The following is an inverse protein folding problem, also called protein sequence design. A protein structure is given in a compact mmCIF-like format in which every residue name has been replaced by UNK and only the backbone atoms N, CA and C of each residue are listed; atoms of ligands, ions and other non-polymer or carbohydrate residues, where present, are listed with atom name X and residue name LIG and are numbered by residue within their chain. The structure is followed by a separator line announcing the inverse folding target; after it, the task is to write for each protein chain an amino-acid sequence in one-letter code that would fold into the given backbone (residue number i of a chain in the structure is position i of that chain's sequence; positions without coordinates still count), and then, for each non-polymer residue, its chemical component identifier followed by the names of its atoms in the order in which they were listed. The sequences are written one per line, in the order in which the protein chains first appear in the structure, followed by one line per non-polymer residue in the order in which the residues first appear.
data_IF_958368927661
#
_entry.id   IF_958368927661
#
_cell.length_a   1.000
_cell.length_b   1.000
_cell.length_c   1.000
_cell.angle_alpha   90.00
_cell.angle_beta   90.00
_cell.angle_gamma   90.00
#
_symmetry.space_group_name_H-M   'P 1'
#
loop_
_entity.id
_entity.type
_entity.pdbx_description
1 polymer ?
#
# COMPACT_ATOMS: atom_id res chain seq x y z
N UNK A 1 3.93 26.51 12.14
CA UNK A 1 3.50 25.26 13.02
C UNK A 1 2.71 24.22 11.89
N UNK A 2 2.56 24.37 10.76
CA UNK A 2 2.21 22.91 9.94
C UNK A 2 3.70 23.13 9.47
N UNK A 3 4.86 24.19 8.98
CA UNK A 3 6.02 23.63 8.25
C UNK A 3 6.77 22.84 9.51
N UNK A 4 6.43 22.97 10.58
CA UNK A 4 7.47 22.24 11.63
C UNK A 4 7.19 20.87 11.45
N UNK A 5 5.58 20.58 11.42
CA UNK A 5 5.32 19.09 11.02
C UNK A 5 5.79 18.35 9.72
N UNK A 6 6.11 19.63 8.68
CA UNK A 6 6.65 18.69 7.55
C UNK A 6 8.29 18.10 7.89
N UNK A 7 8.91 19.36 8.32
CA UNK A 7 10.52 19.12 8.93
C UNK A 7 10.45 17.97 9.82
N UNK A 8 9.61 17.44 10.44
CA UNK A 8 10.17 16.62 11.97
C UNK A 8 9.05 14.95 10.68
N UNK A 9 8.92 14.98 9.60
CA UNK A 9 8.57 13.91 8.66
C UNK A 9 6.80 13.77 8.85
N UNK A 10 5.99 14.87 9.55
CA UNK A 10 4.37 14.34 9.64
C UNK A 10 3.70 15.27 8.87
N UNK A 11 2.61 14.81 8.57
CA UNK A 11 1.42 15.31 8.20
C UNK A 11 0.47 15.02 7.96
N UNK A 12 -0.34 16.42 8.24
CA UNK A 12 -1.44 16.78 9.19
C UNK A 12 -2.80 16.61 7.85
N UNK A 13 -3.40 15.22 7.71
CA UNK A 13 -4.71 15.13 6.84
C UNK A 13 -5.67 15.78 7.15
N UNK A 14 -6.30 16.09 6.11
CA UNK A 14 -7.73 16.49 5.97
C UNK A 14 -8.52 15.91 4.69
N UNK A 15 -9.76 15.65 4.85
CA UNK A 15 -10.91 16.25 5.53
C UNK A 15 -10.88 15.05 6.84
N UNK A 16 -9.93 13.91 6.64
CA UNK A 16 -10.24 12.89 8.05
C UNK A 16 -9.03 13.44 8.84
N UNK A 17 -9.62 14.14 10.22
CA UNK A 17 -8.20 14.65 10.38
C UNK A 17 -7.29 14.16 11.76
N UNK A 18 -5.84 13.49 10.99
CA UNK A 18 -5.13 12.56 11.31
C UNK A 18 -3.54 12.80 11.20
N UNK A 19 -2.60 12.60 12.12
CA UNK A 19 -1.52 13.12 11.86
C UNK A 19 -1.16 11.60 11.69
N UNK A 20 -0.14 11.78 10.45
CA UNK A 20 0.89 10.75 9.81
C UNK A 20 2.23 10.59 9.67
N UNK A 21 2.63 9.97 10.22
CA UNK A 21 4.24 9.87 9.66
C UNK A 21 4.53 9.59 8.60
N UNK A 22 5.25 10.06 7.56
CA UNK A 22 5.64 10.25 6.18
C UNK A 22 6.86 9.45 6.21
N UNK A 23 7.55 8.83 6.64
CA UNK A 23 8.49 7.78 6.78
C UNK A 23 7.59 6.26 6.83
N UNK A 24 6.97 5.93 8.12
CA UNK A 24 6.38 5.11 8.36
C UNK A 24 4.96 4.44 7.18
N UNK A 25 4.28 5.29 7.26
CA UNK A 25 2.77 5.68 6.34
C UNK A 25 1.31 5.19 6.58
N UNK A 26 1.59 5.67 7.89
CA UNK A 26 0.28 5.72 9.14
C UNK A 26 -0.01 6.53 9.65
N UNK A 27 -0.92 6.38 10.44
CA UNK A 27 -1.63 7.24 11.09
C UNK A 27 -1.37 7.34 12.83
N UNK A 28 -0.90 8.52 13.23
CA UNK A 28 -0.56 8.02 14.94
C UNK A 28 -1.03 8.66 15.93
N UNK A 29 -1.43 7.98 17.07
CA UNK A 29 -2.38 8.77 17.65
C UNK A 29 -1.86 9.61 18.56
N UNK A 30 -2.79 10.40 18.24
CA UNK A 30 -2.37 12.21 19.17
C UNK A 30 -1.90 12.06 20.25
N UNK A 31 -2.32 11.23 21.24
CA UNK A 31 -3.00 11.61 22.53
C UNK A 31 -1.34 11.42 23.70
N UNK A 32 -1.17 12.27 24.59
CA UNK A 32 -0.23 12.54 25.32
C UNK A 32 0.99 13.03 24.58
N UNK A 33 2.10 12.26 24.73
CA UNK A 33 3.24 12.55 23.92
C UNK A 33 3.88 11.15 22.81
N UNK A 34 2.49 10.56 21.87
CA UNK A 34 2.89 9.45 21.52
C UNK A 34 3.11 9.89 20.38
N UNK A 35 2.76 11.01 19.75
CA UNK A 35 3.72 11.43 18.12
C UNK A 35 4.96 11.92 18.36
N UNK A 36 5.17 12.89 19.46
CA UNK A 36 6.50 12.65 20.26
C UNK A 36 7.73 11.53 20.14
N UNK A 37 7.29 10.60 21.55
CA UNK A 37 7.84 9.24 21.55
C UNK A 37 8.18 8.63 19.88
N UNK A 38 7.30 8.49 19.46
CA UNK A 38 7.14 7.81 18.14
C UNK A 38 8.47 8.31 17.45
N UNK A 39 8.52 9.89 17.01
CA UNK A 39 9.78 10.17 16.70
C UNK A 39 11.12 10.22 17.03
N UNK A 40 10.75 10.21 18.23
CA UNK A 40 12.43 9.79 19.34
C UNK A 40 12.91 8.41 19.01
N UNK A 41 12.07 7.33 19.21
CA UNK A 41 12.19 6.17 19.20
C UNK A 41 12.32 5.10 17.60
N UNK A 42 11.34 5.75 16.66
CA UNK A 42 11.56 5.47 15.80
C UNK A 42 12.45 6.16 14.31
N UNK A 43 12.40 7.41 14.55
CA UNK A 43 13.46 8.32 13.54
C UNK A 43 14.42 8.87 14.57
N UNK A 44 14.81 8.92 15.59
CA UNK A 44 15.84 9.37 16.45
C UNK A 44 15.67 10.61 16.39
N UNK A 45 14.72 11.62 16.67
CA UNK A 45 14.83 12.87 16.40
C UNK A 45 15.11 13.12 17.70
N UNK A 46 16.13 14.38 17.50
CA UNK A 46 16.01 15.02 19.60
C UNK A 46 14.92 15.67 19.96
N UNK A 47 15.36 15.66 21.76
CA UNK A 47 14.36 16.30 22.65
C UNK A 47 13.69 17.49 22.03
N UNK A 48 15.17 18.31 21.61
CA UNK A 48 15.04 19.36 21.23
C UNK A 48 14.48 19.98 20.28
N UNK A 49 14.70 19.23 19.01
CA UNK A 49 14.35 19.41 17.97
C UNK A 49 12.37 19.24 17.86
N UNK A 50 11.63 18.30 18.66
CA UNK A 50 10.64 17.88 19.11
C UNK A 50 9.76 18.67 20.34
N UNK A 51 11.01 19.94 20.66
CA UNK A 51 9.98 21.28 21.58
C UNK A 51 8.87 21.38 20.90
N UNK A 52 7.94 21.13 21.68
CA UNK A 52 6.36 22.21 21.74
C UNK A 52 5.64 21.50 20.94
N UNK A 53 5.99 20.45 20.21
CA UNK A 53 5.50 19.16 19.34
C UNK A 53 3.86 19.05 20.14
N UNK A 54 4.33 18.30 21.44
CA UNK A 54 3.01 17.44 22.20
C UNK A 54 1.82 18.67 22.51
N UNK A 55 2.54 19.50 22.80
CA UNK A 55 1.03 20.45 23.46
C UNK A 55 0.44 21.03 21.90
N UNK A 56 1.41 21.08 21.11
CA UNK A 56 0.52 21.45 19.68
C UNK A 56 -0.44 20.22 18.68
N UNK A 57 -0.03 19.30 19.20
CA UNK A 57 -0.51 18.07 18.73
C UNK A 57 -1.95 17.83 19.68
N UNK A 58 -2.07 18.16 20.64
CA UNK A 58 -3.28 18.41 21.88
C UNK A 58 -4.19 19.82 21.41
N UNK A 59 -3.60 20.58 21.16
CA UNK A 59 -4.68 21.81 20.97
C UNK A 59 -5.38 21.61 19.12
N UNK A 60 -4.96 20.27 18.77
CA UNK A 60 -5.27 20.19 17.45
C UNK A 60 -6.97 19.11 17.63
N UNK A 61 -7.11 18.41 18.69
CA UNK A 61 -7.28 17.71 19.05
C UNK A 61 -8.28 16.73 18.27
N UNK A 62 -7.21 16.17 17.63
CA UNK A 62 -7.47 14.89 16.65
C UNK A 62 -8.10 13.70 17.36
N UNK A 63 -9.08 13.17 16.27
CA UNK A 63 -9.85 11.82 16.50
C UNK A 63 -8.86 10.61 16.83
N UNK A 64 -8.93 9.52 17.25
CA UNK A 64 -8.60 8.21 17.14
C UNK A 64 -8.23 7.85 15.81
N UNK A 65 -7.25 7.39 15.18
CA UNK A 65 -7.16 6.69 14.19
C UNK A 65 -7.66 5.66 13.72
N UNK A 66 -8.25 4.73 14.59
CA UNK A 66 -8.87 3.62 14.96
C UNK A 66 -10.45 3.78 14.47
N UNK A 67 -10.72 4.77 14.93
CA UNK A 67 -12.28 5.36 14.65
C UNK A 67 -12.40 6.60 13.55
N UNK A 68 -11.12 7.00 12.77
CA UNK A 68 -11.51 7.21 11.60
C UNK A 68 -12.59 6.90 10.49
N UNK A 69 -13.11 7.26 9.80
CA UNK A 69 -14.06 6.87 8.26
C UNK A 69 -13.52 5.80 7.60
N UNK A 70 -13.54 4.84 7.22
CA UNK A 70 -12.90 4.14 5.94
C UNK A 70 -13.35 5.10 4.64
N UNK A 71 -12.45 5.29 4.13
CA UNK A 71 -12.27 5.92 2.55
C UNK A 71 -13.48 4.93 1.77
N UNK A 72 -14.06 5.48 0.27
CA UNK A 72 -14.64 4.44 -0.39
C UNK A 72 -13.32 3.97 -0.73
N UNK A 73 -14.12 2.35 -1.59
CA UNK A 73 -13.18 1.50 -2.68
C UNK A 73 -12.98 2.16 -3.49
N UNK A 74 -12.05 1.76 -4.06
CA UNK A 74 -11.80 2.54 -5.55
C UNK A 74 -11.12 3.79 -5.72
N UNK A 75 -10.64 5.00 -4.15
CA UNK A 75 -10.44 5.93 -3.85
C UNK A 75 -9.10 5.73 -4.45
N UNK A 76 -8.80 7.28 -4.79
CA UNK A 76 -7.28 7.34 -5.42
C UNK A 76 -6.14 7.15 -4.15
N UNK A 77 -5.06 6.62 -4.36
CA UNK A 77 -4.07 6.34 -2.91
C UNK A 77 -3.71 7.53 -2.67
N UNK A 78 -3.92 7.31 -1.05
CA UNK A 78 -3.22 8.72 -0.42
C UNK A 78 -1.05 8.29 -0.11
N UNK A 79 -0.93 9.58 -0.48
CA UNK A 79 0.16 9.67 -0.74
C UNK A 79 1.47 8.97 0.46
N UNK A 80 0.65 9.67 1.45
CA UNK A 80 1.17 9.08 2.97
C UNK A 80 0.74 8.22 3.63
N UNK A 81 0.16 7.49 2.88
CA UNK A 81 -0.72 5.64 3.42
C UNK A 81 0.58 4.94 2.91
N UNK A 82 0.74 3.68 3.65
CA UNK A 82 1.20 2.20 2.77
C UNK A 82 -0.17 1.55 2.13
N UNK A 83 0.82 1.42 1.00
CA UNK A 83 -0.34 0.29 0.05
C UNK A 83 0.37 -0.86 0.51
N UNK A 84 -0.87 -2.01 0.75
CA UNK A 84 -0.67 -3.29 1.32
C UNK A 84 -1.25 -4.58 0.27
N UNK A 85 -0.71 -5.23 -0.44
CA UNK A 85 -0.99 -6.46 -1.56
C UNK A 85 -2.10 -7.40 -0.78
N UNK A 86 -3.21 -7.94 -1.16
CA UNK A 86 -3.89 -8.69 -0.28
C UNK A 86 -5.00 -9.45 -1.10
N UNK A 87 -6.12 -9.76 -1.00
CA UNK A 87 -7.34 -10.19 -1.41
C UNK A 87 -8.48 -9.84 -0.44
N UNK A 88 -9.80 -10.31 -1.24
CA UNK A 88 -10.74 -10.15 -0.37
C UNK A 88 -11.98 -11.26 -1.50
N UNK A 89 -12.77 -12.22 -0.01
CA UNK A 89 -13.35 -13.33 -0.48
C UNK A 89 -14.43 -12.92 -1.18
N UNK A 90 -14.95 -13.27 -2.23
CA UNK A 90 -16.40 -12.75 -3.08
C UNK A 90 -17.40 -13.14 -2.94
N UNK A 91 -17.36 -13.41 -1.62
CA UNK A 91 -19.11 -14.41 -1.54
C UNK A 91 -19.20 -12.74 -0.18
N UNK A 92 -18.45 -12.89 0.66
CA UNK A 92 -18.85 -11.56 1.44
C UNK A 92 -17.97 -10.31 2.38
N UNK A 93 -16.79 -9.96 1.23
CA UNK A 93 -16.04 -9.22 1.17
C UNK A 93 -14.96 -9.43 2.42
N UNK A 94 -14.94 -10.52 2.76
CA UNK A 94 -13.73 -10.62 4.34
C UNK A 94 -12.58 -10.29 3.64
N UNK A 95 -11.47 -8.93 3.86
CA UNK A 95 -10.19 -8.72 3.66
C UNK A 95 -9.20 -9.02 4.42
N UNK A 96 -8.28 -9.65 3.27
CA UNK A 96 -6.86 -10.65 4.20
C UNK A 96 -5.79 -10.32 3.60
N UNK A 97 -4.13 -10.74 3.89
CA UNK A 97 -2.85 -10.13 3.10
C UNK A 97 -2.53 -11.68 3.23
N UNK A 98 -3.35 -12.75 3.84
CA UNK A 98 -2.76 -13.80 4.13
C UNK A 98 -4.13 -14.68 3.42
N UNK A 99 -3.88 -15.26 1.92
CA UNK A 99 -4.64 -16.65 1.72
C UNK A 99 -4.98 -17.76 2.60
N UNK A 100 -4.05 -17.97 3.66
CA UNK A 100 -4.45 -19.15 4.54
C UNK A 100 -5.71 -18.83 5.23
N UNK A 101 -5.64 -17.68 5.34
CA UNK A 101 -6.60 -16.99 6.33
C UNK A 101 -7.89 -17.07 5.09
N UNK A 102 -8.02 -16.56 3.92
CA UNK A 102 -9.34 -16.78 3.03
C UNK A 102 -9.54 -18.00 3.04
N UNK A 103 -8.38 -19.05 3.04
CA UNK A 103 -8.85 -20.51 2.42
C UNK A 103 -9.41 -20.95 4.09
N UNK A 104 -9.37 -20.69 5.08
CA UNK A 104 -9.87 -21.32 5.76
C UNK A 104 -11.12 -20.69 6.07
N UNK A 105 -11.61 -19.25 6.15
CA UNK A 105 -12.54 -18.53 5.92
C UNK A 105 -13.41 -19.31 5.04
N UNK A 106 -13.10 -19.22 3.87
CA UNK A 106 -13.77 -20.17 2.82
C UNK A 106 -14.57 -21.54 3.44
N UNK A 107 -13.89 -22.26 3.52
CA UNK A 107 -13.74 -23.65 4.07
C UNK A 107 -15.31 -23.70 5.27
N UNK A 108 -14.78 -22.62 5.81
CA UNK A 108 -15.69 -22.29 7.46
C UNK A 108 -17.20 -21.69 7.08
N UNK A 109 -17.07 -20.63 6.10
CA UNK A 109 -18.51 -19.48 6.38
C UNK A 109 -19.14 -19.91 4.75
N UNK A 110 -18.37 -20.69 4.04
CA UNK A 110 -18.47 -20.90 2.68
C UNK A 110 -18.48 -22.25 2.25
N UNK A 111 -19.12 -23.24 3.10
CA UNK A 111 -18.82 -24.39 2.74
C UNK A 111 -19.81 -24.78 1.39
N UNK A 112 -21.06 -24.68 1.28
CA UNK A 112 -21.76 -24.94 0.32
C UNK A 112 -21.45 -24.43 -0.99
N UNK A 113 -20.44 -23.21 -1.22
CA UNK A 113 -19.97 -22.31 -2.30
C UNK A 113 -18.61 -22.59 -3.35
N UNK A 114 -18.10 -23.45 -2.45
CA UNK A 114 -17.14 -24.83 -2.87
C UNK A 114 -17.32 -25.96 -3.54
N UNK A 115 -18.40 -26.17 -2.64
CA UNK A 115 -19.01 -28.13 -3.09
C UNK A 115 -19.82 -27.63 -4.32
N UNK A 116 -20.16 -26.83 -4.96
CA UNK A 116 -21.23 -26.70 -5.82
C UNK A 116 -20.42 -26.68 -7.12
N UNK A 117 -19.28 -26.33 -7.02
CA UNK A 117 -18.31 -26.64 -8.01
C UNK A 117 -17.01 -27.93 -8.66
N UNK A 118 -17.36 -28.29 -7.36
CA UNK A 118 -16.22 -29.41 -7.31
C UNK A 118 -15.99 -30.79 -7.96
N UNK A 119 -16.53 -30.50 -9.45
CA UNK A 119 -16.58 -31.90 -10.24
C UNK A 119 -16.11 -31.56 -11.35
N UNK A 120 -14.67 -31.67 -11.69
CA UNK A 120 -13.73 -31.25 -12.27
C UNK A 120 -12.25 -30.55 -12.18
N UNK A 121 -11.95 -29.82 -11.40
CA UNK A 121 -10.82 -29.09 -11.63
C UNK A 121 -9.78 -29.51 -10.92
N UNK A 122 -8.50 -29.04 -11.27
CA UNK A 122 -7.26 -29.45 -10.45
C UNK A 122 -6.62 -28.58 -9.13
N UNK A 123 -6.67 -29.67 -8.00
CA UNK A 123 -6.68 -28.93 -6.50
C UNK A 123 -6.53 -27.54 -6.77
N UNK A 124 -5.63 -26.92 -7.51
CA UNK A 124 -4.62 -26.12 -6.92
C UNK A 124 -5.00 -25.01 -7.54
N UNK A 125 -6.52 -24.49 -8.17
CA UNK A 125 -6.90 -23.22 -8.87
C UNK A 125 -8.21 -22.72 -7.65
N UNK A 126 -9.03 -23.96 -6.57
CA UNK A 126 -10.21 -23.07 -6.72
C UNK A 126 -10.34 -21.88 -5.66
N UNK A 127 -9.40 -21.71 -4.81
CA UNK A 127 -9.21 -20.89 -4.16
C UNK A 127 -9.54 -19.20 -4.64
N UNK A 128 -8.66 -19.25 -6.28
CA UNK A 128 -9.24 -18.02 -7.32
C UNK A 128 -10.06 -17.57 -7.32
N UNK A 129 -10.81 -18.73 -7.49
CA UNK A 129 -12.33 -18.74 -8.58
C UNK A 129 -13.27 -17.79 -7.10
N UNK A 130 -12.67 -17.98 -6.28
CA UNK A 130 -13.57 -17.57 -4.44
C UNK A 130 -13.01 -16.36 -3.72
N UNK A 131 -12.00 -16.02 -4.35
CA UNK A 131 -11.17 -14.52 -4.35
C UNK A 131 -11.28 -13.45 -5.08
N UNK A 132 -11.26 -12.48 -4.75
CA UNK A 132 -10.28 -11.00 -5.37
C UNK A 132 -9.06 -11.07 -5.22
N UNK A 133 -8.12 -11.20 -6.01
CA UNK A 133 -6.57 -11.51 -5.72
C UNK A 133 -6.59 -10.37 -6.13
N UNK A 134 -4.65 -9.59 -5.72
CA UNK A 134 -3.81 -8.88 -5.99
C UNK A 134 -4.84 -7.57 -6.01
N UNK A 135 -5.52 -7.25 -4.92
CA UNK A 135 -6.59 -5.96 -4.41
C UNK A 135 -5.50 -5.04 -3.85
N UNK A 136 -5.03 -4.03 -3.83
CA UNK A 136 -4.41 -3.06 -3.29
C UNK A 136 -5.29 -2.11 -2.61
N UNK A 137 -4.65 -2.34 -1.40
CA UNK A 137 -5.48 -2.04 0.01
C UNK A 137 -4.33 -0.53 0.69
N UNK A 138 -5.04 0.26 1.12
CA UNK A 138 -4.80 1.02 2.23
C UNK A 138 -5.82 1.01 3.63
N UNK A 139 -5.07 1.37 4.57
CA UNK A 139 -5.68 1.68 6.16
C UNK A 139 -4.95 2.68 6.98
N UNK A 140 -5.85 3.51 8.09
CA UNK A 140 -5.26 4.48 8.42
C UNK A 140 -4.24 4.21 9.43
N UNK A 141 -4.08 3.05 9.94
CA UNK A 141 -3.23 2.10 10.70
C UNK A 141 -2.45 0.81 10.46
N UNK A 142 -1.33 1.15 10.83
CA UNK A 142 -0.86 -0.51 10.91
C UNK A 142 -1.75 -1.99 10.65
N UNK A 143 -1.59 -2.65 10.43
CA UNK A 143 -2.54 -4.21 9.77
C UNK A 143 -3.66 -4.69 10.14
N UNK A 144 -4.71 -3.13 9.71
CA UNK A 144 -5.62 -2.95 9.78
C UNK A 144 -6.87 -3.08 8.94
N UNK A 145 -6.61 -4.65 8.21
CA UNK A 145 -7.05 -5.11 7.02
C UNK A 145 -8.37 -4.71 7.02
N UNK A 146 -8.76 -5.36 8.11
CA UNK A 146 -10.59 -5.18 8.40
C UNK A 146 -10.92 -3.72 7.80
N UNK A 147 -9.99 -2.67 8.46
CA UNK A 147 -10.73 -1.40 8.31
C UNK A 147 -9.82 -0.94 6.92
N UNK A 148 -9.56 -1.26 6.19
CA UNK A 148 -8.99 -0.83 4.89
C UNK A 148 -9.67 -0.44 3.97
N UNK A 149 -9.84 0.33 2.78
CA UNK A 149 -10.76 0.50 1.44
C UNK A 149 -9.19 0.20 0.31
N UNK A 150 -10.19 -0.11 -0.65
CA UNK A 150 -9.12 -0.92 -1.90
C UNK A 150 -8.74 0.59 -2.97
N UNK A 151 -7.84 0.58 -3.07
CA UNK A 151 -7.27 1.75 -4.52
C UNK A 151 -7.15 1.56 -5.59
N UNK A 152 -6.98 2.24 -6.79
CA UNK A 152 -7.06 2.18 -7.87
C UNK A 152 -5.08 2.92 -8.20
N UNK A 153 -4.59 1.73 -8.29
CA UNK A 153 -3.03 2.48 -9.10
C UNK A 153 -3.56 2.31 -10.26
N UNK A 154 -3.50 3.65 -10.76
CA UNK A 154 -3.28 4.21 -12.13
C UNK A 154 -1.33 3.54 -12.67
N UNK A 155 -2.38 2.69 -14.22
CA UNK A 155 -1.17 1.82 -14.09
C UNK A 155 -0.31 2.93 -14.65
N UNK A 156 1.36 3.37 -14.13
CA UNK A 156 1.86 4.24 -14.32
C UNK A 156 3.00 4.91 -13.40
N UNK A 157 2.50 4.79 -11.77
CA UNK A 157 3.02 5.29 -10.93
C UNK A 157 4.40 4.28 -10.90
N UNK A 158 5.38 4.59 -10.71
CA UNK A 158 6.92 4.08 -10.27
C UNK A 158 6.79 3.74 -9.09
N UNK A 159 6.32 2.10 -8.87
CA UNK A 159 7.32 1.50 -7.36
C UNK A 159 8.38 1.00 -7.59
N UNK A 160 9.81 1.71 -6.72
CA UNK A 160 11.12 1.13 -7.40
C UNK A 160 10.79 0.18 -5.90
N UNK A 161 11.53 -1.03 -5.93
CA UNK A 161 12.01 -1.61 -7.08
C UNK A 161 12.05 -2.53 -6.67
N UNK A 162 10.63 -3.29 -7.56
CA UNK A 162 9.99 -4.97 -8.09
C UNK A 162 10.03 -4.49 -9.69
N UNK A 163 11.12 -5.44 -10.10
CA UNK A 163 11.15 -5.46 -11.36
C UNK A 163 9.71 -6.12 -11.81
N UNK A 164 9.15 -5.66 -12.75
CA UNK A 164 8.30 -6.64 -13.69
C UNK A 164 9.37 -6.02 -15.10
N UNK A 165 10.10 -7.03 -15.79
CA UNK A 165 10.70 -6.78 -17.37
C UNK A 165 9.99 -6.11 -18.22
N UNK A 166 9.39 -5.11 -18.31
CA UNK A 166 9.11 -4.35 -19.19
C UNK A 166 10.03 -4.23 -20.22
N UNK A 167 9.91 -5.03 -21.69
CA UNK A 167 10.70 -4.83 -22.56
C UNK A 167 10.96 -3.69 -23.28
N UNK A 168 11.42 -2.70 -22.65
CA UNK A 168 11.92 -0.76 -23.12
C UNK A 168 12.48 -1.46 -24.71
N UNK A 169 11.76 -0.97 -25.48
CA UNK A 169 12.10 -0.49 -26.81
C UNK A 169 13.40 0.45 -26.71
N UNK A 170 14.48 0.51 -27.09
CA UNK A 170 16.07 0.42 -26.74
C UNK A 170 15.42 2.10 -27.72
N UNK A 171 15.78 3.27 -27.25
CA UNK A 171 16.22 4.64 -27.85
C UNK A 171 16.23 4.44 -28.91
N UNK A 172 15.99 5.26 -30.06
CA UNK A 172 15.90 5.23 -32.01
C UNK A 172 17.66 4.93 -31.79
N UNK A 173 18.27 5.94 -31.26
CA UNK A 173 19.84 6.07 -31.12
C UNK A 173 20.60 4.56 -30.88
N UNK A 174 19.81 3.78 -30.35
CA UNK A 174 20.93 2.51 -30.17
C UNK A 174 20.33 1.75 -31.17
N UNK A 175 18.99 1.63 -31.64
CA UNK A 175 18.54 0.70 -32.71
C UNK A 175 19.66 1.18 -33.80
N UNK A 176 19.94 2.42 -34.16
CA UNK A 176 20.57 3.02 -35.10
C UNK A 176 21.97 2.32 -35.28
N UNK A 177 22.64 2.53 -33.92
CA UNK A 177 23.85 2.19 -33.80
C UNK A 177 23.82 0.57 -34.16
N UNK A 178 22.98 -0.56 -33.36
CA UNK A 178 22.99 -1.92 -33.32
C UNK A 178 22.70 -1.84 -34.95
N UNK A 179 22.17 -1.62 -36.04
CA UNK A 179 21.90 -1.74 -37.25
C UNK A 179 23.19 -1.47 -37.91
N UNK A 180 23.94 -0.23 -37.72
CA UNK A 180 25.34 -0.09 -38.17
C UNK A 180 26.44 -0.75 -37.80
N UNK A 181 26.52 -1.50 -36.54
CA UNK A 181 27.39 -2.74 -35.71
C UNK A 181 26.83 -3.67 -36.42
N UNK A 182 26.29 -4.24 -36.91
CA UNK A 182 25.43 -5.50 -37.79
C UNK A 182 26.11 -5.30 -39.17
N UNK A 183 25.24 -4.11 -40.02
CA UNK A 183 26.09 -3.56 -41.43
C UNK A 183 27.40 -4.10 -41.18
N UNK A 184 28.31 -3.70 -40.12
CA UNK A 184 29.69 -3.23 -40.52
C UNK A 184 30.38 -4.85 -40.32
N UNK A 185 29.71 -5.66 -39.28
CA UNK A 185 30.18 -7.01 -39.23
C UNK A 185 30.06 -8.16 -40.40
N UNK A 186 28.58 -7.56 -41.29
CA UNK A 186 28.63 -8.11 -42.39
C UNK A 186 29.64 -7.36 -43.70
N UNK A 187 30.31 -6.64 -43.82
CA UNK A 187 31.36 -6.20 -44.66
C UNK A 187 32.45 -6.91 -44.03
N UNK A 188 32.49 -7.36 -43.07
CA UNK A 188 33.70 -8.56 -42.45
C UNK A 188 33.60 -9.96 -42.79
N UNK A 189 32.43 -10.36 -43.05
CA UNK A 189 32.55 -11.66 -43.29
C UNK A 189 32.35 -11.82 -44.72
N UNK A 190 32.15 -11.06 -45.77
CA UNK A 190 32.43 -10.86 -47.09
C UNK A 190 33.38 -10.56 -47.34
#
# INVERSE_FOLDING_TARGET
MIEQLDRLGLYLNQPEPAILCIQCKFALKADGDRVSRHLGERHGISKLARRGLGPFIRSLCLPDPKTLPVRSDGSSPHPHLRIQQGAACRHCGLRSTSLEVLSRHLKEVHPQDIQHRGRGFPESHWLQDHILDRLSFQAWTVSNIGRSWTVHLYRGQPQGPHTPVTIYQAPEAIQVFAKELFVREQQYLS
#
